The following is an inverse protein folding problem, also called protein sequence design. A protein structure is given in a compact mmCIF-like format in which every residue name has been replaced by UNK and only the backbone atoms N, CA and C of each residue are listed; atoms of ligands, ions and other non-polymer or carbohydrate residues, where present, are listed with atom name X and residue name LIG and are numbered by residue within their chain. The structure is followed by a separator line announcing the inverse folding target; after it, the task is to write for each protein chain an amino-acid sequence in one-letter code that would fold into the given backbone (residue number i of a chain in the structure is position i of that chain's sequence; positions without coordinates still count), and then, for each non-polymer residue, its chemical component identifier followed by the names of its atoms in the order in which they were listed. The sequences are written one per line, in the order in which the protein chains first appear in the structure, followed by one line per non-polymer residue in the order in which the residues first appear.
data_IF_646137405373
#
_entry.id   IF_646137405373
#
_cell.length_a   1.000
_cell.length_b   1.000
_cell.length_c   1.000
_cell.angle_alpha   90.00
_cell.angle_beta   90.00
_cell.angle_gamma   90.00
#
_symmetry.space_group_name_H-M   'P 1'
#
loop_
_entity.id
_entity.type
_entity.pdbx_description
1 polymer ?
#
# COMPACT_ATOMS: atom_id res chain seq x y z
N UNK A 1 -10.37 -10.42 19.79
CA UNK A 1 -9.28 -10.62 18.30
C UNK A 1 -9.08 -11.67 17.45
N UNK A 2 -8.32 -12.11 18.33
CA UNK A 2 -8.03 -13.41 18.02
C UNK A 2 -9.00 -14.80 17.84
N UNK A 3 -9.93 -14.68 18.53
CA UNK A 3 -11.09 -15.53 18.21
C UNK A 3 -12.03 -15.26 16.60
N UNK A 4 -12.44 -14.39 17.06
CA UNK A 4 -13.27 -14.15 15.67
C UNK A 4 -12.25 -14.41 14.18
N UNK A 5 -10.94 -14.00 14.19
CA UNK A 5 -10.26 -14.86 12.87
C UNK A 5 -10.27 -16.16 13.48
N UNK A 6 -10.41 -16.65 14.29
CA UNK A 6 -10.30 -18.40 14.44
C UNK A 6 -12.00 -18.63 13.69
N UNK A 7 -12.66 -17.62 14.03
CA UNK A 7 -14.17 -18.52 13.58
C UNK A 7 -14.46 -18.16 12.44
N UNK A 8 -13.85 -17.29 11.56
CA UNK A 8 -13.57 -16.70 9.97
C UNK A 8 -12.86 -17.99 9.49
N UNK A 9 -12.01 -18.54 9.95
CA UNK A 9 -11.01 -19.77 9.53
C UNK A 9 -11.39 -20.80 9.77
N UNK A 10 -12.32 -21.19 10.54
CA UNK A 10 -13.04 -22.52 11.19
C UNK A 10 -14.15 -22.75 10.18
N UNK A 11 -14.85 -21.63 9.83
CA UNK A 11 -16.11 -21.49 8.61
C UNK A 11 -15.40 -22.49 7.19
N UNK A 12 -14.44 -21.26 7.06
CA UNK A 12 -13.71 -21.93 6.04
C UNK A 12 -12.81 -23.17 6.16
N UNK A 13 -13.19 -23.59 7.23
CA UNK A 13 -11.98 -25.36 7.14
C UNK A 13 -13.12 -26.57 6.35
N UNK A 14 -14.59 -25.85 5.66
CA UNK A 14 -14.67 -27.34 5.25
C UNK A 14 -14.64 -27.03 3.65
N UNK A 15 -13.87 -25.63 2.94
CA UNK A 15 -14.06 -25.08 1.36
C UNK A 15 -12.50 -24.98 1.13
N UNK A 16 -12.29 -26.23 0.69
CA UNK A 16 -10.17 -26.08 -0.20
C UNK A 16 -10.18 -25.03 -0.85
N UNK A 17 -9.90 -23.83 -0.62
CA UNK A 17 -9.52 -22.50 -1.75
C UNK A 17 -7.93 -22.81 -2.04
N UNK A 18 -7.91 -22.59 -3.22
CA UNK A 18 -6.77 -21.60 -3.51
C UNK A 18 -5.88 -20.56 -3.78
N UNK A 19 -5.35 -20.45 -2.86
CA UNK A 19 -4.50 -18.83 -2.43
C UNK A 19 -3.06 -19.00 -3.09
N UNK A 20 -3.62 -17.69 -3.64
CA UNK A 20 -2.04 -16.73 -4.16
C UNK A 20 -1.77 -15.97 -3.33
N UNK A 21 -0.70 -16.03 -2.86
CA UNK A 21 0.13 -14.66 -2.21
C UNK A 21 1.27 -14.40 -3.75
N UNK A 22 0.79 -13.00 -3.57
CA UNK A 22 1.63 -12.14 -5.03
C UNK A 22 2.03 -11.27 -4.19
N UNK A 23 3.18 -11.33 -4.05
CA UNK A 23 4.18 -10.39 -3.54
C UNK A 23 5.60 -9.91 -4.22
N UNK A 24 5.70 -8.61 -4.36
CA UNK A 24 7.37 -8.39 -4.85
C UNK A 24 8.24 -9.16 -4.13
N UNK A 25 9.20 -9.86 -4.58
CA UNK A 25 10.52 -10.16 -4.09
C UNK A 25 11.84 -9.08 -3.75
N UNK A 26 12.31 -8.34 -2.80
CA UNK A 26 13.59 -8.07 -2.98
C UNK A 26 14.11 -8.83 -3.17
N UNK A 27 15.56 -7.75 -3.91
CA UNK A 27 16.59 -8.65 -4.77
C UNK A 27 17.34 -9.30 -4.19
N UNK A 28 17.56 -9.95 -3.05
CA UNK A 28 17.72 -11.11 -2.62
C UNK A 28 17.32 -12.76 -2.80
N UNK A 29 15.96 -12.50 -3.70
CA UNK A 29 15.06 -13.17 -3.61
C UNK A 29 14.38 -13.87 -2.59
N UNK A 30 14.63 -13.41 -1.25
CA UNK A 30 13.71 -13.90 -0.46
C UNK A 30 12.23 -13.02 0.33
N UNK A 31 11.22 -13.60 0.09
CA UNK A 31 9.76 -13.49 0.56
C UNK A 31 10.26 -12.37 1.43
N UNK A 32 9.13 -11.10 1.40
CA UNK A 32 8.82 -10.66 2.82
C UNK A 32 7.98 -11.44 3.56
N UNK A 33 8.89 -11.00 5.33
CA UNK A 33 8.09 -11.61 6.17
C UNK A 33 6.24 -11.86 6.39
N UNK A 34 6.04 -10.96 5.60
CA UNK A 34 4.41 -10.34 5.56
C UNK A 34 4.17 -11.57 4.97
N UNK A 35 4.68 -11.73 3.50
CA UNK A 35 3.93 -13.18 2.89
C UNK A 35 4.35 -14.38 3.48
N UNK A 36 5.57 -14.72 3.84
CA UNK A 36 6.13 -15.81 4.45
C UNK A 36 4.83 -16.26 5.33
N UNK A 37 4.21 -15.44 6.40
CA UNK A 37 3.20 -15.64 7.14
C UNK A 37 1.93 -15.93 6.51
N UNK A 38 1.78 -15.52 5.46
CA UNK A 38 0.72 -15.65 4.87
C UNK A 38 0.66 -17.24 3.99
N UNK A 39 1.66 -17.85 3.60
CA UNK A 39 2.21 -19.32 3.23
C UNK A 39 2.04 -19.75 4.08
N UNK A 40 2.35 -19.53 5.59
CA UNK A 40 2.70 -20.56 6.93
C UNK A 40 1.15 -20.90 7.48
N UNK A 41 0.45 -19.97 7.47
CA UNK A 41 -0.57 -20.33 8.09
C UNK A 41 -1.82 -20.43 7.07
N UNK A 42 -1.54 -20.18 5.47
CA UNK A 42 -2.55 -20.95 4.57
C UNK A 42 -2.57 -22.47 4.90
N UNK A 43 -1.25 -22.78 4.65
CA UNK A 43 -0.90 -23.96 4.87
C UNK A 43 -1.38 -24.90 6.04
N UNK A 44 -1.39 -24.36 7.36
CA UNK A 44 -1.84 -24.58 8.27
C UNK A 44 -3.06 -25.06 8.66
N UNK A 45 -3.96 -24.46 7.93
CA UNK A 45 -5.40 -23.96 7.69
C UNK A 45 -5.86 -25.43 6.12
N UNK A 46 -4.72 -26.32 6.09
CA UNK A 46 -4.97 -27.06 4.93
C UNK A 46 -5.37 -26.36 3.72
N UNK A 47 -4.78 -25.06 3.25
CA UNK A 47 -5.31 -24.54 2.47
C UNK A 47 -3.77 -25.04 1.08
N UNK A 48 -4.24 -24.81 -0.47
CA UNK A 48 -3.24 -24.60 -1.37
C UNK A 48 -2.81 -23.66 -1.64
N UNK A 49 -1.47 -23.30 -1.18
CA UNK A 49 -0.65 -22.11 -1.12
C UNK A 49 0.21 -22.12 -2.42
N UNK A 50 -0.20 -20.91 -3.10
CA UNK A 50 0.97 -20.63 -4.46
C UNK A 50 1.74 -19.02 -4.10
N UNK A 51 2.65 -18.80 -3.87
CA UNK A 51 3.63 -18.02 -4.40
C UNK A 51 3.91 -17.12 -5.73
N UNK A 52 3.18 -16.06 -6.11
CA UNK A 52 3.40 -15.36 -7.19
C UNK A 52 4.34 -14.25 -7.38
N UNK A 53 5.66 -14.64 -7.97
CA UNK A 53 6.82 -13.97 -7.81
C UNK A 53 6.25 -12.53 -9.07
N UNK A 54 5.66 -11.90 -9.26
CA UNK A 54 5.27 -10.35 -9.74
C UNK A 54 6.42 -10.49 -10.86
N UNK A 55 7.48 -10.07 -10.60
CA UNK A 55 8.39 -10.22 -11.89
C UNK A 55 8.69 -11.14 -12.63
N UNK A 56 8.19 -12.00 -13.18
CA UNK A 56 7.86 -13.47 -13.87
C UNK A 56 6.60 -14.06 -14.28
N UNK A 57 5.83 -13.86 -13.37
CA UNK A 57 4.57 -14.30 -13.36
C UNK A 57 3.81 -14.11 -14.64
N UNK A 58 3.22 -15.23 -15.11
CA UNK A 58 2.63 -15.11 -16.66
C UNK A 58 0.99 -15.90 -16.33
N UNK A 59 0.36 -15.92 -16.35
CA UNK A 59 -1.18 -16.50 -16.30
C UNK A 59 -1.64 -17.28 -18.20
N UNK A 60 -1.59 -18.16 -18.36
CA UNK A 60 -2.34 -19.29 -19.31
C UNK A 60 -3.48 -19.47 -19.35
N UNK A 61 -4.21 -19.59 -20.68
CA UNK A 61 -5.51 -20.05 -20.60
C UNK A 61 -5.12 -21.45 -21.72
N UNK A 62 -5.15 -22.76 -21.00
CA UNK A 62 -5.78 -23.88 -21.90
C UNK A 62 -6.40 -24.87 -21.77
N UNK A 63 -7.28 -25.19 -22.79
CA UNK A 63 -8.09 -26.84 -22.70
C UNK A 63 -9.27 -26.08 -21.48
N UNK A 64 -9.87 -25.14 -21.20
CA UNK A 64 -11.02 -24.41 -20.16
C UNK A 64 -10.15 -24.26 -19.00
N UNK A 65 -9.27 -24.35 -19.27
CA UNK A 65 -8.37 -24.12 -17.92
C UNK A 65 -7.30 -22.98 -16.96
N UNK A 66 -7.31 -21.86 -16.56
CA UNK A 66 -6.31 -20.70 -16.38
C UNK A 66 -5.50 -21.36 -15.50
N UNK A 67 -4.14 -21.60 -15.68
CA UNK A 67 -2.80 -21.71 -14.90
C UNK A 67 -1.73 -20.31 -15.00
N UNK A 68 -1.21 -19.87 -13.60
CA UNK A 68 -0.43 -19.32 -13.31
C UNK A 68 0.89 -19.50 -12.95
N UNK A 69 2.25 -19.12 -14.03
CA UNK A 69 3.33 -19.51 -13.54
C UNK A 69 3.87 -18.92 -12.95
N UNK A 70 5.28 -18.71 -12.24
CA UNK A 70 6.64 -17.97 -12.58
C UNK A 70 7.43 -18.57 -12.77
N UNK A 71 8.42 -17.78 -13.58
CA UNK A 71 9.27 -18.10 -14.82
C UNK A 71 10.34 -19.26 -14.55
N UNK A 72 10.52 -19.99 -13.43
CA UNK A 72 10.82 -21.39 -13.12
C UNK A 72 10.04 -22.95 -12.92
N UNK A 73 8.70 -21.93 -13.00
CA UNK A 73 7.70 -23.29 -12.89
C UNK A 73 7.47 -24.21 -14.42
N UNK A 74 7.13 -24.99 -14.16
CA UNK A 74 6.84 -26.24 -15.59
C UNK A 74 5.61 -26.39 -15.04
N UNK A 75 4.93 -26.69 -14.50
CA UNK A 75 3.64 -27.21 -14.36
C UNK A 75 2.45 -26.19 -14.15
N UNK A 76 2.69 -25.26 -13.03
CA UNK A 76 1.92 -24.24 -13.37
C UNK A 76 0.83 -24.41 -11.77
N UNK A 77 -0.02 -23.39 -11.44
CA UNK A 77 -0.95 -23.33 -10.51
C UNK A 77 -2.21 -23.14 -11.20
N UNK A 78 -3.16 -23.72 -11.01
CA UNK A 78 -4.76 -23.80 -11.26
C UNK A 78 -5.47 -22.34 -11.03
N UNK A 79 -5.96 -21.73 -11.73
CA UNK A 79 -6.98 -20.79 -10.77
C UNK A 79 -8.09 -20.62 -11.41
N UNK A 80 -8.85 -19.78 -10.45
CA UNK A 80 -10.74 -19.90 -11.19
C UNK A 80 -11.61 -18.84 -10.04
N UNK A 81 -12.67 -18.16 -10.58
CA UNK A 81 -13.31 -18.10 -10.13
C UNK A 81 -14.20 -18.20 -8.93
N UNK A 82 -14.21 -19.77 -8.58
CA UNK A 82 -15.01 -20.01 -7.48
C UNK A 82 -14.17 -20.72 -6.52
N UNK A 83 -12.84 -20.83 -6.35
CA UNK A 83 -12.02 -21.17 -5.33
C UNK A 83 -11.00 -20.70 -5.47
N UNK A 84 -10.85 -19.60 -5.90
CA UNK A 84 -9.19 -18.90 -5.77
C UNK A 84 -8.95 -17.41 -5.54
N UNK A 85 -8.19 -17.33 -4.11
CA UNK A 85 -8.43 -16.03 -3.55
C UNK A 85 -6.39 -15.40 -3.99
N UNK A 86 -6.83 -13.88 -3.95
CA UNK A 86 -5.36 -13.75 -3.73
C UNK A 86 -4.87 -12.60 -2.97
N UNK A 87 -4.19 -12.91 -2.12
CA UNK A 87 -3.24 -11.82 -1.48
C UNK A 87 -2.23 -10.92 -1.62
N UNK A 88 -2.55 -10.29 -1.87
CA UNK A 88 -1.73 -8.89 -2.84
C UNK A 88 -1.01 -8.33 -1.42
N UNK A 89 0.16 -8.54 -1.31
CA UNK A 89 1.38 -8.16 -0.25
C UNK A 89 2.66 -7.95 -1.32
N UNK A 90 3.03 -6.81 0.15
CA UNK A 90 4.32 -6.43 -0.60
C UNK A 90 4.57 -4.85 -0.76
N UNK A 91 5.89 -4.49 -0.85
CA UNK A 91 6.15 -3.06 -1.53
C UNK A 91 6.37 -3.16 -3.03
N UNK A 92 5.40 -2.62 -3.98
CA UNK A 92 5.91 -3.18 -4.92
C UNK A 92 5.76 -1.73 -5.48
N UNK A 93 6.78 -1.27 -6.64
CA UNK A 93 7.00 -0.29 -7.88
C UNK A 93 5.92 -0.61 -8.83
N UNK A 94 4.72 0.11 -8.95
CA UNK A 94 3.88 -0.41 -10.38
C UNK A 94 4.30 -0.31 -11.20
N UNK A 95 4.89 -1.29 -11.73
CA UNK A 95 5.41 -2.08 -13.54
C UNK A 95 3.98 -2.09 -13.88
N UNK A 96 3.87 -1.43 -14.82
CA UNK A 96 2.49 -1.92 -15.98
C UNK A 96 2.34 -3.47 -15.97
N UNK A 97 3.66 -4.15 -16.20
CA UNK A 97 3.35 -5.40 -16.24
C UNK A 97 2.45 -6.16 -14.69
N UNK A 98 3.05 -5.56 -14.08
CA UNK A 98 1.87 -5.80 -12.48
C UNK A 98 0.69 -5.69 -12.46
N UNK A 99 0.57 -4.53 -12.93
CA UNK A 99 -1.04 -4.27 -13.16
C UNK A 99 -1.81 -5.21 -13.91
N UNK A 100 -1.24 -5.26 -15.26
CA UNK A 100 -2.00 -6.39 -16.44
C UNK A 100 -2.26 -7.66 -15.70
N UNK A 101 -0.99 -7.90 -14.80
CA UNK A 101 -1.27 -9.62 -13.53
C UNK A 101 -2.43 -9.17 -13.28
N UNK A 102 -2.63 -8.14 -12.55
CA UNK A 102 -3.91 -7.72 -11.54
C UNK A 102 -5.28 -7.96 -11.62
N UNK A 103 -5.23 -6.95 -12.82
CA UNK A 103 -6.04 -7.48 -14.54
C UNK A 103 -6.73 -8.63 -14.61
N UNK A 104 -5.69 -9.53 -14.76
CA UNK A 104 -6.48 -10.64 -15.35
C UNK A 104 -6.54 -11.24 -14.05
N UNK A 105 -5.90 -11.57 -13.55
CA UNK A 105 -6.96 -12.09 -12.17
C UNK A 105 -8.23 -11.63 -11.96
N UNK A 106 -8.57 -10.40 -12.17
CA UNK A 106 -9.90 -9.69 -11.93
C UNK A 106 -10.71 -10.21 -13.11
N UNK A 107 -10.22 -10.53 -13.66
CA UNK A 107 -11.06 -10.25 -15.15
C UNK A 107 -11.60 -12.34 -15.47
N UNK A 108 -10.54 -13.20 -14.63
CA UNK A 108 -10.89 -14.31 -14.23
C UNK A 108 -12.15 -14.45 -13.28
N UNK A 109 -12.40 -13.86 -12.23
CA UNK A 109 -12.63 -13.70 -11.04
C UNK A 109 -12.30 -13.99 -9.99
N UNK A 110 -11.23 -14.08 -9.88
CA UNK A 110 -10.40 -14.58 -8.78
C UNK A 110 -10.58 -13.11 -7.44
N UNK A 111 -11.16 -13.82 -6.68
CA UNK A 111 -11.30 -12.75 -5.58
C UNK A 111 -10.08 -12.44 -4.96
N UNK A 112 -10.01 -10.70 -5.19
CA UNK A 112 -8.28 -9.96 -4.42
C UNK A 112 -8.56 -9.28 -3.52
N UNK A 113 -7.10 -9.33 -2.75
CA UNK A 113 -7.51 -9.01 -1.43
C UNK A 113 -6.10 -7.94 -1.28
N UNK A 114 -5.81 -7.16 -1.56
CA UNK A 114 -6.92 -6.00 -1.75
C UNK A 114 -7.04 -5.71 -3.45
N UNK A 115 -8.12 -4.95 -4.24
CA UNK A 115 -8.31 -5.00 -5.79
C UNK A 115 -7.31 -4.34 -6.56
N UNK A 116 -7.49 -4.80 -7.71
CA UNK A 116 -5.96 -3.47 -8.51
C UNK A 116 -6.27 -1.66 -8.28
N UNK A 117 -7.43 -1.65 -8.57
CA UNK A 117 -7.62 -0.29 -8.15
C UNK A 117 -7.20 0.44 -7.12
N UNK A 118 -7.40 -0.44 -6.02
CA UNK A 118 -7.11 -0.26 -4.53
C UNK A 118 -5.06 0.53 -4.31
N UNK A 119 -4.69 -1.07 -4.88
CA UNK A 119 -3.07 -1.03 -4.80
C UNK A 119 -2.83 0.53 -5.59
N UNK A 120 -3.40 0.69 -6.84
CA UNK A 120 -2.98 1.98 -7.62
C UNK A 120 -3.49 3.27 -7.33
N UNK A 121 -4.43 3.43 -6.56
CA UNK A 121 -4.73 4.70 -5.54
C UNK A 121 -3.96 4.64 -4.34
N UNK A 122 -3.35 3.31 -3.63
CA UNK A 122 -2.92 3.25 -2.69
C UNK A 122 -1.24 3.19 -2.32
N UNK A 123 -0.78 3.25 -2.85
CA UNK A 123 0.77 3.22 -4.02
C UNK A 123 1.37 4.25 -5.00
N UNK A 124 0.36 5.67 -4.56
CA UNK A 124 0.31 6.66 -5.36
C UNK A 124 -0.48 8.00 -4.14
N UNK A 125 0.75 8.80 -3.71
CA UNK A 125 0.09 9.58 -2.59
C UNK A 125 -0.83 10.71 -2.84
N UNK A 126 -0.88 11.32 -4.37
CA UNK A 126 -1.38 12.51 -4.54
C UNK A 126 -3.21 11.52 -5.11
N UNK A 127 -3.10 10.64 -5.69
CA UNK A 127 -4.46 9.26 -6.08
C UNK A 127 -4.69 9.25 -4.54
N UNK A 128 -4.10 8.85 -3.33
CA UNK A 128 -4.79 8.53 -2.47
C UNK A 128 -5.19 9.67 -1.70
N UNK A 129 -4.86 10.97 -1.55
CA UNK A 129 -5.25 12.25 -0.96
C UNK A 129 -6.70 12.91 -2.07
N UNK A 130 -6.63 12.73 -3.12
CA UNK A 130 -8.06 13.23 -3.99
C UNK A 130 -8.95 11.98 -4.13
N UNK A 131 -8.79 10.60 -3.56
CA UNK A 131 -9.39 9.55 -3.55
C UNK A 131 -10.18 9.62 -1.74
N UNK A 132 -9.29 10.57 -0.98
CA UNK A 132 -9.98 10.51 0.46
C UNK A 132 -11.06 11.66 0.59
N UNK A 133 -10.35 12.84 -0.05
CA UNK A 133 -11.33 14.13 -0.62
C UNK A 133 -12.65 13.93 -1.23
N UNK A 134 -12.50 12.97 -1.88
CA UNK A 134 -13.69 12.53 -2.70
C UNK A 134 -15.07 12.31 -1.61
N UNK A 135 -14.27 11.11 -0.64
CA UNK A 135 -15.36 10.84 0.21
C UNK A 135 -15.12 11.74 1.49
N UNK A 136 -15.02 13.21 1.24
CA UNK A 136 -15.52 14.60 2.30
C UNK A 136 -14.44 13.81 3.49
N UNK A 137 -13.43 13.20 3.70
CA UNK A 137 -12.60 13.16 4.91
C UNK A 137 -11.39 13.99 4.53
N UNK A 138 -11.21 14.64 5.99
CA UNK A 138 -10.28 15.63 6.39
C UNK A 138 -8.84 14.85 6.00
N UNK A 139 -8.46 15.97 5.21
CA UNK A 139 -6.86 15.94 4.91
C UNK A 139 -6.15 16.68 4.64
N UNK A 140 -4.89 16.91 5.12
CA UNK A 140 -3.97 17.82 5.24
C UNK A 140 -3.95 18.78 3.48
N UNK A 141 -4.18 19.97 3.54
CA UNK A 141 -3.72 20.75 2.38
C UNK A 141 -2.61 20.05 1.58
N UNK A 142 -2.92 19.71 0.78
CA UNK A 142 -1.77 18.78 -0.68
C UNK A 142 -2.14 19.12 -1.92
N UNK A 143 -0.70 19.70 -2.67
CA UNK A 143 -0.69 20.27 -3.76
C UNK A 143 0.54 19.49 -4.83
N UNK A 144 -0.18 19.35 -6.34
CA UNK A 144 1.17 18.35 -6.99
C UNK A 144 1.83 19.68 -7.30
N UNK A 145 3.00 19.03 -7.54
CA UNK A 145 4.07 19.90 -8.80
C UNK A 145 4.34 18.99 -9.68
N UNK A 146 3.60 19.24 -10.58
CA UNK A 146 3.89 18.04 -12.22
C UNK A 146 5.26 18.45 -12.84
N UNK A 147 5.53 19.37 -12.61
CA UNK A 147 7.04 20.23 -13.20
C UNK A 147 7.76 21.32 -12.42
N UNK A 148 9.02 21.56 -12.82
CA UNK A 148 9.97 22.16 -12.06
C UNK A 148 9.48 23.86 -11.94
N UNK A 149 8.63 24.55 -13.14
CA UNK A 149 8.30 25.55 -13.23
C UNK A 149 6.75 25.69 -11.89
N UNK A 150 6.02 24.99 -11.70
CA UNK A 150 5.30 24.77 -10.62
C UNK A 150 5.03 25.09 -9.33
N UNK A 151 6.05 24.64 -8.52
CA UNK A 151 6.54 24.76 -7.35
C UNK A 151 5.82 26.31 -6.63
N UNK A 152 6.29 27.24 -6.73
CA UNK A 152 5.65 28.94 -6.56
C UNK A 152 4.38 29.20 -6.40
N UNK A 153 3.68 28.21 -7.93
CA UNK A 153 2.35 28.64 -7.49
C UNK A 153 1.27 27.33 -6.60
N UNK A 154 2.08 26.28 -6.59
CA UNK A 154 2.18 25.40 -5.17
C UNK A 154 2.04 25.55 -4.18
N UNK A 155 3.04 26.46 -3.92
CA UNK A 155 3.70 26.87 -2.27
C UNK A 155 2.82 28.28 -2.52
N UNK A 156 2.03 29.04 -3.11
CA UNK A 156 1.06 30.01 -2.87
C UNK A 156 -0.29 28.92 -2.79
N UNK A 157 -0.47 28.14 -3.32
CA UNK A 157 -1.62 27.53 -3.09
C UNK A 157 -1.82 26.52 -1.33
N UNK A 158 -0.36 26.87 -0.78
CA UNK A 158 -0.66 26.27 0.97
C UNK A 158 -0.72 28.11 1.50
N UNK A 159 -0.80 28.93 0.44
CA UNK A 159 -0.63 30.16 1.52
C UNK A 159 1.08 30.71 1.95
N UNK A 160 1.31 30.15 1.37
CA UNK A 160 3.23 30.22 1.70
C UNK A 160 3.94 29.94 3.13
N UNK A 161 3.05 29.02 3.50
CA UNK A 161 3.22 29.00 5.25
C UNK A 161 4.26 27.81 5.41
N UNK A 162 5.51 27.91 6.16
CA UNK A 162 6.47 26.84 6.57
C UNK A 162 5.99 26.49 7.68
N UNK A 163 6.46 25.42 8.29
CA UNK A 163 7.03 24.30 7.92
C UNK A 163 5.94 23.88 6.86
N UNK A 164 6.50 23.24 5.57
CA UNK A 164 5.90 22.20 4.92
C UNK A 164 6.75 20.96 4.58
N UNK A 165 5.78 19.47 4.03
CA UNK A 165 6.54 17.97 3.92
C UNK A 165 6.52 18.51 2.49
N UNK A 166 7.49 18.47 1.69
CA UNK A 166 7.29 17.65 0.32
C UNK A 166 7.58 15.89 0.06
N UNK A 167 7.43 15.54 -1.07
CA UNK A 167 7.30 14.20 -1.11
C UNK A 167 7.04 13.84 -2.60
N UNK A 168 7.96 12.43 -2.62
CA UNK A 168 7.71 12.12 -3.94
C UNK A 168 6.28 11.30 -3.92
N UNK A 169 5.55 10.86 -5.58
CA UNK A 169 4.19 10.49 -4.92
C UNK A 169 4.81 8.97 -4.95
N UNK A 170 5.59 8.38 -5.52
CA UNK A 170 6.04 6.89 -5.17
C UNK A 170 7.02 6.71 -3.97
N UNK A 171 6.93 5.84 -3.38
CA UNK A 171 7.97 5.24 -2.32
C UNK A 171 7.29 5.55 -0.88
N UNK A 172 7.96 4.32 0.03
CA UNK A 172 7.61 3.79 1.28
C UNK A 172 8.36 4.10 2.23
N UNK A 173 8.44 3.56 3.29
CA UNK A 173 8.96 3.80 4.77
C UNK A 173 9.59 5.32 4.56
N UNK A 174 8.89 6.38 4.56
CA UNK A 174 9.96 7.29 4.68
C UNK A 174 10.35 8.06 4.06
N UNK A 175 11.22 7.18 3.13
CA UNK A 175 11.95 7.42 1.60
C UNK A 175 11.60 8.77 0.60
N UNK A 176 11.87 9.85 0.57
CA UNK A 176 11.20 10.64 -0.40
C UNK A 176 10.31 11.79 0.44
N UNK A 177 10.29 11.63 1.80
CA UNK A 177 9.39 12.83 2.73
C UNK A 177 10.54 13.41 3.22
N UNK A 178 10.69 14.71 2.84
CA UNK A 178 11.48 15.65 2.99
C UNK A 178 10.57 17.15 4.08
N UNK A 179 11.42 17.26 5.05
CA UNK A 179 10.43 18.35 5.91
C UNK A 179 11.17 19.85 5.75
N UNK A 180 10.80 20.77 4.84
CA UNK A 180 11.11 21.98 4.24
C UNK A 180 10.78 23.33 5.18
N UNK A 181 11.44 23.91 5.41
CA UNK A 181 11.30 25.24 6.68
C UNK A 181 11.41 26.64 5.53
N UNK A 182 12.00 26.67 4.58
CA UNK A 182 11.79 27.79 3.47
C UNK A 182 11.75 28.21 1.82
N UNK A 183 11.39 29.15 1.53
CA UNK A 183 10.99 28.67 -0.27
C UNK A 183 12.72 29.00 -0.29
N UNK A 184 13.78 29.13 -0.30
CA UNK A 184 15.16 28.65 -0.53
C UNK A 184 15.47 27.38 -0.49
N UNK A 185 15.01 26.56 0.20
CA UNK A 185 14.59 25.02 0.54
C UNK A 185 14.32 24.54 -0.81
N UNK A 186 12.96 24.89 -0.66
CA UNK A 186 12.12 23.99 -1.70
C UNK A 186 12.57 24.61 -3.01
N UNK A 187 13.01 25.51 -3.43
CA UNK A 187 13.68 25.74 -4.61
C UNK A 187 14.64 25.32 -4.81
N UNK A 188 15.80 25.17 -4.27
CA UNK A 188 17.23 24.12 -4.38
C UNK A 188 16.78 22.68 -4.70
N UNK A 189 15.53 22.16 -3.68
CA UNK A 189 15.47 20.41 -3.75
C UNK A 189 14.56 20.15 -4.98
N UNK A 190 13.64 21.14 -5.87
CA UNK A 190 13.01 21.18 -6.77
C UNK A 190 14.18 21.29 -7.88
N UNK A 191 15.30 21.82 -7.80
CA UNK A 191 16.11 21.98 -9.26
C UNK A 191 16.79 20.55 -8.92
N UNK A 192 17.48 20.27 -8.01
CA UNK A 192 17.78 19.01 -7.51
C UNK A 192 17.23 18.00 -8.44
N UNK A 193 16.12 17.81 -7.69
CA UNK A 193 15.07 16.42 -8.31
C UNK A 193 15.01 16.45 -9.47
N UNK A 194 14.52 17.63 -10.21
CA UNK A 194 14.22 17.58 -11.12
C UNK A 194 15.40 17.34 -12.31
N UNK A 195 16.67 17.93 -11.95
CA UNK A 195 17.81 17.87 -12.71
C UNK A 195 18.73 15.95 -12.80
N UNK A 196 17.72 15.88 -11.91
CA UNK A 196 18.22 14.16 -11.98
C UNK A 196 17.41 13.16 -12.07
N UNK A 197 16.06 13.60 -11.98
CA UNK A 197 14.99 12.71 -13.36
C UNK A 197 13.42 13.77 -13.68
N UNK A 198 13.70 14.28 -14.66
CA UNK A 198 12.59 15.07 -15.75
C UNK A 198 11.22 14.42 -15.72
N UNK A 199 11.23 13.09 -15.06
CA UNK A 199 9.86 12.83 -15.08
C UNK A 199 9.14 12.15 -13.36
N UNK A 200 10.21 12.61 -12.17
CA UNK A 200 9.70 12.81 -10.60
C UNK A 200 8.47 13.80 -10.97
N UNK A 201 7.47 13.02 -10.21
CA UNK A 201 6.52 13.75 -9.59
C UNK A 201 6.68 14.23 -8.05
N UNK A 202 6.44 15.19 -7.87
CA UNK A 202 6.39 15.71 -6.42
C UNK A 202 5.24 16.41 -5.71
N UNK A 203 4.89 16.24 -4.68
CA UNK A 203 3.73 17.16 -3.95
C UNK A 203 4.40 17.85 -2.86
N UNK A 204 3.51 18.94 -2.16
CA UNK A 204 4.02 19.39 -1.20
C UNK A 204 2.46 19.33 -0.57
N UNK A 205 2.51 19.70 1.15
CA UNK A 205 2.03 19.42 2.21
C UNK A 205 1.87 20.40 3.14
N UNK A 206 1.30 20.80 3.54
CA UNK A 206 1.16 21.53 5.06
C UNK A 206 1.75 20.37 6.08
N UNK A 207 2.04 20.73 7.06
CA UNK A 207 2.96 20.12 8.06
C UNK A 207 1.88 20.10 9.13
N UNK A 208 1.47 18.88 9.59
CA UNK A 208 1.00 18.32 10.97
C UNK A 208 1.73 18.37 11.95
N UNK A 209 1.90 19.44 12.95
CA UNK A 209 2.50 19.07 14.27
C UNK A 209 1.81 17.77 14.90
N UNK A 210 2.43 16.62 15.63
CA UNK A 210 1.89 15.46 15.77
C UNK A 210 2.76 15.17 16.31
N UNK A 211 2.46 14.08 18.09
CA UNK A 211 3.06 13.28 18.63
C UNK A 211 3.34 11.74 18.04
N UNK A 212 2.33 11.23 17.05
CA UNK A 212 3.02 10.06 16.52
C UNK A 212 1.53 9.92 15.39
N UNK A 213 1.56 9.07 14.85
CA UNK A 213 0.03 8.12 14.42
C UNK A 213 -0.24 7.36 14.48
N UNK A 214 -1.94 7.02 14.32
CA UNK A 214 -2.68 5.97 14.60
C UNK A 214 -2.82 5.11 13.28
N UNK A 215 -2.51 3.88 13.39
CA UNK A 215 -2.38 2.75 12.64
C UNK A 215 -3.32 2.03 12.83
N UNK A 216 -4.42 2.32 11.65
CA UNK A 216 -5.56 1.20 11.84
C UNK A 216 -5.58 -0.09 10.88
N UNK A 217 -5.98 -1.17 11.06
CA UNK A 217 -6.15 -2.27 10.19
C UNK A 217 -7.75 -2.20 10.10
N UNK A 218 -7.85 -2.70 8.89
CA UNK A 218 -9.17 -3.09 8.36
C UNK A 218 -9.26 -4.30 7.59
N UNK A 219 -10.47 -4.80 7.31
CA UNK A 219 -10.83 -6.69 7.05
C UNK A 219 -11.79 -6.97 6.74
N UNK A 220 -12.65 -6.64 5.83
CA UNK A 220 -13.68 -7.17 5.72
C UNK A 220 -14.59 -6.08 6.57
N UNK A 221 -14.88 -4.68 6.09
CA UNK A 221 -15.44 -4.16 7.00
C UNK A 221 -15.32 -3.95 8.36
N UNK A 222 -14.77 -4.71 8.96
CA UNK A 222 -14.11 -4.34 10.18
C UNK A 222 -13.16 -3.63 10.79
N UNK A 223 -12.88 -2.98 11.66
CA UNK A 223 -11.49 -2.74 11.94
C UNK A 223 -10.86 -4.12 13.44
N UNK A 224 -9.78 -4.72 12.74
CA UNK A 224 -9.19 -6.20 13.65
C UNK A 224 -8.57 -5.25 14.44
N UNK A 225 -7.48 -4.32 14.29
CA UNK A 225 -6.61 -3.77 14.99
C UNK A 225 -6.57 -2.36 15.18
N UNK A 226 -5.99 -1.46 16.06
CA UNK A 226 -5.44 -0.12 16.20
C UNK A 226 -4.59 0.07 16.79
N UNK A 227 -3.51 1.01 16.50
CA UNK A 227 -2.22 1.20 17.38
C UNK A 227 -1.81 2.56 17.31
N UNK A 228 -1.27 3.24 17.82
CA UNK A 228 -0.49 4.73 18.19
C UNK A 228 0.63 4.23 18.13
N UNK A 229 1.88 5.14 16.92
CA UNK A 229 3.40 4.88 16.63
C UNK A 229 3.64 6.17 17.45
N UNK A 230 4.60 6.03 18.35
CA UNK A 230 5.11 7.51 18.77
C UNK A 230 6.23 7.97 17.91
N UNK A 231 6.48 9.19 17.41
CA UNK A 231 7.35 9.85 17.07
C UNK A 231 8.53 9.39 17.78
N UNK A 232 9.66 9.49 16.92
CA UNK A 232 11.33 9.38 18.29
C UNK A 232 11.52 10.80 18.24
N UNK A 233 12.37 11.02 18.85
CA UNK A 233 12.73 12.94 19.12
C UNK A 233 14.17 12.83 18.29
N UNK A 234 13.95 13.95 18.02
CA UNK A 234 14.44 14.16 16.61
C UNK A 234 14.30 13.98 15.14
N UNK A 235 12.99 12.82 14.85
CA UNK A 235 12.56 12.87 13.37
C UNK A 235 10.95 13.43 13.71
N UNK A 236 10.68 14.29 12.47
CA UNK A 236 9.60 14.34 12.19
C UNK A 236 8.19 13.12 11.82
N UNK A 237 9.00 11.94 11.22
CA UNK A 237 8.37 10.92 10.91
C UNK A 237 7.46 10.09 11.90
N UNK A 238 6.92 9.45 11.95
CA UNK A 238 6.27 8.50 13.20
C UNK A 238 6.54 6.88 13.14
N UNK A 239 7.01 6.84 11.14
CA UNK A 239 6.42 5.38 10.50
C UNK A 239 8.00 4.79 9.73
N UNK A 240 9.15 5.61 10.22
CA UNK A 240 10.58 4.87 10.01
C UNK A 240 11.45 4.10 11.08
N UNK A 241 11.49 5.14 12.07
CA UNK A 241 12.22 4.33 12.95
C UNK A 241 12.29 3.45 13.35
N UNK A 242 13.44 2.10 13.67
CA UNK A 242 13.38 1.05 14.10
C UNK A 242 13.36 1.81 15.76
N UNK A 243 12.36 1.35 16.39
CA UNK A 243 12.47 1.03 18.16
C UNK A 243 11.52 2.22 18.42
N UNK A 244 10.36 2.96 17.37
CA UNK A 244 9.36 3.19 17.76
C UNK A 244 8.49 2.65 18.79
N UNK A 245 7.95 3.33 19.77
CA UNK A 245 6.79 2.65 20.79
C UNK A 245 5.72 2.62 20.07
N UNK A 246 5.22 1.31 20.09
CA UNK A 246 3.92 0.98 19.63
C UNK A 246 3.04 0.44 20.91
N UNK A 247 1.88 1.42 21.26
CA UNK A 247 0.60 0.76 22.17
C UNK A 247 -0.40 1.13 20.91
N UNK A 248 -1.36 0.22 21.65
CA UNK A 248 -2.94 0.00 21.34
C UNK A 248 -3.39 1.42 21.83
N UNK A 249 -3.93 1.30 20.95
CA UNK A 249 -5.46 2.72 21.25
C UNK A 249 -6.69 2.46 20.67
N UNK A 250 -7.31 3.08 21.54
CA UNK A 250 -9.03 3.17 21.41
C UNK A 250 -9.28 4.07 20.27
N UNK A 251 -9.94 3.57 19.26
CA UNK A 251 -10.67 4.55 18.22
C UNK A 251 -11.62 4.97 19.13
N UNK A 252 -12.33 6.32 18.70
CA UNK A 252 -13.27 6.96 19.12
C UNK A 252 -14.22 6.58 17.92
N UNK A 253 -15.41 6.67 18.13
CA UNK A 253 -16.33 6.61 17.23
C UNK A 253 -16.33 7.19 16.13
N UNK A 254 -16.06 8.76 15.96
CA UNK A 254 -15.74 9.46 14.37
C UNK A 254 -14.45 8.58 14.04
N UNK A 255 -13.56 8.59 14.55
CA UNK A 255 -12.58 7.66 13.94
C UNK A 255 -12.27 6.21 13.41
N UNK A 256 -13.66 5.64 14.18
CA UNK A 256 -13.93 4.28 13.54
C UNK A 256 -14.56 4.79 11.99
N UNK A 257 -15.69 5.58 12.33
CA UNK A 257 -16.41 5.69 10.79
C UNK A 257 -15.66 6.30 9.82
N UNK A 258 -14.91 7.01 9.63
CA UNK A 258 -13.89 7.70 9.23
C UNK A 258 -12.66 6.45 8.22
N UNK A 259 -12.06 5.38 9.54
CA UNK A 259 -11.52 4.41 9.29
C UNK A 259 -12.05 3.87 8.34
N UNK A 260 -13.63 3.18 8.54
CA UNK A 260 -14.32 2.61 8.03
C UNK A 260 -14.87 2.65 6.35
N UNK A 261 -14.77 4.31 6.22
CA UNK A 261 -14.79 4.94 5.34
C UNK A 261 -14.01 5.03 4.30
N UNK A 262 -12.68 5.08 4.99
CA UNK A 262 -11.31 4.99 4.27
C UNK A 262 -11.16 3.78 3.53
N UNK A 263 -11.36 2.63 3.81
CA UNK A 263 -11.08 1.55 3.45
C UNK A 263 -11.86 0.83 2.29
#
# INVERSE_FOLDING_TARGET
MVEKFKSFITEAKEDKYRILVVSAEPDNNELFHTAQRFVEEGKKAGQQVYVVKVEGAIISYDSSVYKIYNADDTEGFEISSSDTVAIVRGSVRLKKSYLDLLSRLEKIGVCMVNSRETIEVSADKYRTYVKLQDFGLTQPKTVLIPNEDTWKVALESLDSKFPIIMKTLEGSKGVGVLFIESERQIESLVQLLYNQNKDVDLLIQEYIKTDGDIRVIVLGGKIIASMKREVVEGDFRSNVSPGAKVKEYPLTELEVEECLLAA
#
